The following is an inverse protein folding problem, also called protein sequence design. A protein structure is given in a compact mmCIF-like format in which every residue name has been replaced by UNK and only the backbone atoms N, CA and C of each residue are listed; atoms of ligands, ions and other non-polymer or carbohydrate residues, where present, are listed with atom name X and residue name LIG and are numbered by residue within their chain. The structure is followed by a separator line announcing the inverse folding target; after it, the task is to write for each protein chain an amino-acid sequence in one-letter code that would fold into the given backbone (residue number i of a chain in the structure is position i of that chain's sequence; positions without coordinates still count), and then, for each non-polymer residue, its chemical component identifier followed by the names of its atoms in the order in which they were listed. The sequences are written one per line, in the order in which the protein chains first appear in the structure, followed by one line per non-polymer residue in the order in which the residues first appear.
data_IF_768484732095
#
_entry.id   IF_768484732095
#
_cell.length_a   1.000
_cell.length_b   1.000
_cell.length_c   1.000
_cell.angle_alpha   90.00
_cell.angle_beta   90.00
_cell.angle_gamma   90.00
#
_symmetry.space_group_name_H-M   'P 1'
#
loop_
_entity.id
_entity.type
_entity.pdbx_description
1 polymer ?
#
# COMPACT_ATOMS: atom_id res chain seq x y z
N UNK A 1 -36.55 5.37 -23.04
CA UNK A 1 -35.10 5.14 -23.92
C UNK A 1 -34.32 5.53 -22.89
N UNK A 2 -33.05 4.68 -22.38
CA UNK A 2 -32.89 3.62 -22.63
C UNK A 2 -32.81 2.82 -21.06
N UNK A 3 -33.32 1.84 -20.67
CA UNK A 3 -33.08 1.10 -19.57
C UNK A 3 -31.47 0.67 -19.74
N UNK A 4 -30.42 0.92 -20.46
CA UNK A 4 -29.46 0.23 -20.14
C UNK A 4 -28.90 0.29 -18.47
N UNK A 5 -28.32 -1.34 -18.33
CA UNK A 5 -28.66 -1.86 -17.24
C UNK A 5 -26.83 -1.55 -16.65
N UNK A 6 -27.54 -0.53 -14.89
CA UNK A 6 -26.00 -0.27 -14.08
C UNK A 6 -24.66 -0.94 -14.11
N UNK A 7 -25.05 -2.17 -14.76
CA UNK A 7 -23.67 -2.73 -14.42
C UNK A 7 -22.58 -2.17 -15.82
N UNK A 8 -23.25 -1.63 -17.08
CA UNK A 8 -22.29 -0.97 -17.98
C UNK A 8 -22.08 0.32 -18.07
N UNK A 9 -22.44 1.23 -17.04
CA UNK A 9 -21.96 2.51 -16.68
C UNK A 9 -20.91 2.41 -16.09
N UNK A 10 -19.83 3.24 -16.63
CA UNK A 10 -18.91 3.47 -16.33
C UNK A 10 -18.72 4.76 -15.14
N UNK A 11 -19.96 5.30 -14.86
CA UNK A 11 -19.90 6.31 -13.89
C UNK A 11 -21.16 6.20 -13.74
N UNK A 12 -21.12 5.34 -12.86
CA UNK A 12 -22.81 4.57 -11.86
C UNK A 12 -23.60 5.41 -11.69
N UNK A 13 -22.44 6.24 -10.03
CA UNK A 13 -23.64 7.28 -9.75
C UNK A 13 -23.81 8.34 -10.68
N UNK A 14 -23.31 8.88 -11.40
CA UNK A 14 -23.53 9.71 -12.24
C UNK A 14 -24.98 9.75 -12.95
N UNK A 15 -24.96 8.48 -13.53
CA UNK A 15 -25.92 7.89 -14.07
C UNK A 15 -26.79 7.88 -13.59
N UNK A 16 -27.03 7.32 -12.37
CA UNK A 16 -28.54 6.69 -11.52
C UNK A 16 -29.37 8.42 -11.10
N UNK A 17 -27.76 9.61 -10.62
CA UNK A 17 -28.42 11.14 -10.69
C UNK A 17 -29.71 11.01 -11.53
N UNK A 18 -28.56 11.06 -12.75
CA UNK A 18 -29.27 11.96 -14.14
C UNK A 18 -30.75 10.90 -14.60
N UNK A 19 -30.84 10.00 -14.17
CA UNK A 19 -31.59 8.83 -14.52
C UNK A 19 -33.42 9.33 -13.29
N UNK A 20 -32.42 9.67 -12.06
CA UNK A 20 -33.30 10.17 -11.09
C UNK A 20 -34.04 11.89 -11.60
N UNK A 21 -33.21 12.64 -12.48
CA UNK A 21 -34.11 13.82 -13.05
C UNK A 21 -32.91 14.55 -12.46
N UNK A 22 -32.16 14.54 -11.94
CA UNK A 22 -31.31 15.52 -11.28
C UNK A 22 -30.06 15.53 -11.93
N UNK A 23 -30.09 16.20 -13.02
CA UNK A 23 -29.25 16.11 -14.49
C UNK A 23 -27.74 16.69 -13.99
N UNK A 24 -27.68 17.85 -13.56
CA UNK A 24 -27.12 19.19 -12.56
C UNK A 24 -26.16 18.23 -12.12
N UNK A 25 -26.41 17.79 -10.97
CA UNK A 25 -25.85 17.06 -9.84
C UNK A 25 -25.03 15.96 -10.32
N UNK A 26 -25.71 15.27 -11.11
CA UNK A 26 -24.85 14.03 -11.95
C UNK A 26 -23.59 14.66 -12.69
N UNK A 27 -23.79 15.34 -13.38
CA UNK A 27 -22.49 16.38 -14.32
C UNK A 27 -21.64 16.74 -13.04
N UNK A 28 -22.00 17.54 -11.70
CA UNK A 28 -20.91 17.78 -11.12
C UNK A 28 -20.38 16.67 -10.34
N UNK A 29 -20.95 15.70 -10.54
CA UNK A 29 -20.01 14.20 -9.71
C UNK A 29 -18.67 13.67 -10.78
N UNK A 30 -19.75 14.08 -11.72
CA UNK A 30 -18.62 13.56 -13.37
C UNK A 30 -17.45 14.42 -13.13
N UNK A 31 -17.45 15.89 -13.10
CA UNK A 31 -16.45 16.72 -13.17
C UNK A 31 -15.37 16.27 -11.91
N UNK A 32 -16.22 16.33 -10.46
CA UNK A 32 -15.57 15.71 -9.34
C UNK A 32 -14.63 14.82 -9.27
N UNK A 33 -15.16 13.25 -10.16
CA UNK A 33 -14.42 12.21 -10.72
C UNK A 33 -13.36 12.84 -11.21
N UNK A 34 -13.41 13.24 -12.45
CA UNK A 34 -12.99 13.82 -13.57
C UNK A 34 -11.58 14.29 -12.90
N UNK A 35 -11.30 14.96 -12.08
CA UNK A 35 -10.55 15.93 -11.05
C UNK A 35 -9.96 15.17 -10.06
N UNK A 36 -10.68 14.31 -9.40
CA UNK A 36 -9.90 13.49 -8.55
C UNK A 36 -8.98 12.31 -9.31
N UNK A 37 -9.39 11.16 -9.92
CA UNK A 37 -8.87 10.18 -10.82
C UNK A 37 -7.60 10.49 -11.10
N UNK A 38 -6.89 11.98 -11.38
CA UNK A 38 -5.71 12.18 -11.65
C UNK A 38 -4.65 12.28 -10.26
N UNK A 39 -5.69 12.73 -9.43
CA UNK A 39 -4.75 12.34 -8.19
C UNK A 39 -4.81 11.31 -7.37
N UNK A 40 -5.56 10.53 -7.28
CA UNK A 40 -5.19 9.20 -7.19
C UNK A 40 -4.48 8.66 -7.81
N UNK A 41 -3.98 8.84 -9.23
CA UNK A 41 -3.39 7.63 -9.71
C UNK A 41 -1.74 8.44 -9.65
N UNK A 42 -1.81 9.68 -9.46
CA UNK A 42 -0.54 9.96 -8.85
C UNK A 42 0.37 9.68 -7.41
N UNK A 43 -0.57 9.75 -6.81
CA UNK A 43 -0.39 9.08 -5.32
C UNK A 43 0.35 7.56 -5.74
N UNK A 44 -0.67 6.88 -6.25
CA UNK A 44 -0.66 5.35 -6.11
C UNK A 44 0.91 5.17 -6.72
N UNK A 45 1.28 6.10 -8.00
CA UNK A 45 2.45 6.02 -8.52
C UNK A 45 3.49 6.32 -7.60
N UNK A 46 3.66 7.50 -7.22
CA UNK A 46 4.63 7.96 -5.66
C UNK A 46 4.97 6.80 -4.79
N UNK A 47 3.64 5.92 -4.76
CA UNK A 47 3.52 5.10 -3.45
C UNK A 47 4.77 4.15 -4.20
N UNK A 48 4.13 3.43 -5.13
CA UNK A 48 5.21 2.56 -5.66
C UNK A 48 6.55 2.79 -5.70
N UNK A 49 6.82 4.19 -6.03
CA UNK A 49 8.06 4.12 -6.61
C UNK A 49 9.18 4.22 -5.09
N UNK A 50 8.42 4.75 -4.07
CA UNK A 50 8.88 4.63 -2.71
C UNK A 50 9.37 3.47 -2.42
N UNK A 51 8.56 2.36 -2.09
CA UNK A 51 8.37 1.17 -1.66
C UNK A 51 9.93 0.23 -2.87
N UNK A 52 9.57 0.45 -4.05
CA UNK A 52 10.90 0.58 -4.52
C UNK A 52 12.80 0.79 -4.50
N UNK A 53 12.41 2.24 -4.24
CA UNK A 53 13.47 2.37 -3.77
C UNK A 53 14.00 1.95 -2.44
N UNK A 54 13.45 1.99 -1.20
CA UNK A 54 13.06 1.38 0.05
C UNK A 54 13.38 0.10 -0.19
N UNK A 55 13.31 -0.35 -1.08
CA UNK A 55 13.92 -2.15 -1.35
C UNK A 55 15.15 -2.13 -2.01
N UNK A 56 15.25 -1.37 -2.82
CA UNK A 56 16.89 -1.18 -3.87
C UNK A 56 17.65 -0.63 -2.74
N UNK A 57 17.69 0.08 -1.43
CA UNK A 57 18.19 0.29 -0.48
C UNK A 57 18.48 -0.97 0.46
N UNK A 58 17.79 -1.48 0.60
CA UNK A 58 17.77 -2.81 1.63
C UNK A 58 18.31 -3.57 0.54
N UNK A 59 18.77 -3.50 -0.53
CA UNK A 59 19.48 -4.31 -1.13
C UNK A 59 19.00 -5.67 -1.68
N UNK A 60 17.87 -5.75 -2.05
CA UNK A 60 16.75 -6.80 -2.20
C UNK A 60 16.18 -6.60 -3.77
N UNK A 61 16.72 -5.29 -4.07
CA UNK A 61 16.67 -4.87 -5.78
C UNK A 61 18.24 -4.31 -6.61
N UNK A 62 18.40 -4.92 -7.73
CA UNK A 62 19.48 -4.35 -8.25
C UNK A 62 19.53 -2.64 -7.92
N UNK A 63 20.82 -1.81 -7.15
CA UNK A 63 20.98 -0.39 -6.54
C UNK A 63 21.20 0.59 -7.99
N UNK A 64 20.89 0.13 -9.02
CA UNK A 64 20.62 0.75 -10.74
C UNK A 64 19.08 1.23 -10.20
N UNK A 65 18.33 0.76 -9.76
CA UNK A 65 17.07 1.25 -9.60
C UNK A 65 16.56 2.10 -8.32
N UNK A 66 17.80 2.03 -7.24
CA UNK A 66 17.94 3.46 -6.47
C UNK A 66 18.55 4.28 -6.98
N UNK A 67 19.22 4.52 -8.49
CA UNK A 67 19.48 5.67 -8.69
C UNK A 67 19.20 7.20 -8.90
N UNK A 68 19.22 7.90 -7.77
CA UNK A 68 18.67 9.31 -7.43
C UNK A 68 19.04 9.87 -8.85
N UNK A 69 18.27 11.29 -9.09
CA UNK A 69 19.04 12.06 -9.84
C UNK A 69 19.59 12.97 -9.36
N UNK A 70 20.83 13.57 -9.39
CA UNK A 70 22.13 13.95 -8.62
C UNK A 70 21.15 15.47 -7.88
N UNK A 71 20.42 15.81 -9.15
CA UNK A 71 19.86 17.50 -9.20
C UNK A 71 18.55 17.38 -8.16
N UNK A 72 17.56 16.72 -8.46
CA UNK A 72 16.07 16.64 -8.25
C UNK A 72 16.17 15.86 -7.01
N UNK A 73 16.96 14.89 -6.64
CA UNK A 73 16.69 14.10 -5.52
C UNK A 73 15.47 13.26 -5.78
N UNK A 74 15.11 12.42 -7.31
CA UNK A 74 13.73 12.08 -7.48
C UNK A 74 14.58 10.54 -8.15
N UNK A 75 13.54 9.69 -8.06
CA UNK A 75 13.97 8.58 -8.48
C UNK A 75 13.25 8.25 -10.09
N UNK A 76 13.38 9.06 -10.96
CA UNK A 76 13.02 9.40 -12.49
C UNK A 76 13.12 8.58 -13.02
N UNK A 77 14.09 7.39 -12.79
CA UNK A 77 14.00 5.66 -13.84
C UNK A 77 13.31 4.89 -13.58
N UNK A 78 12.68 4.74 -12.05
CA UNK A 78 11.67 3.90 -11.31
C UNK A 78 10.73 4.10 -12.06
N UNK A 79 10.01 6.05 -12.13
CA UNK A 79 8.50 6.24 -12.21
C UNK A 79 9.03 6.51 -13.78
N UNK A 80 9.79 6.60 -14.35
CA UNK A 80 9.51 6.47 -16.09
C UNK A 80 8.88 4.80 -16.43
N UNK A 81 9.74 3.84 -15.73
CA UNK A 81 9.71 2.62 -16.32
C UNK A 81 8.21 1.80 -15.72
N UNK A 82 8.29 2.34 -14.67
CA UNK A 82 6.89 2.09 -14.28
C UNK A 82 5.66 2.72 -14.73
N UNK A 83 5.84 4.58 -14.84
CA UNK A 83 4.68 4.71 -15.68
C UNK A 83 4.38 4.40 -17.11
N UNK A 84 5.91 4.17 -17.62
CA UNK A 84 5.51 3.14 -18.88
C UNK A 84 4.64 2.14 -19.05
N UNK A 85 4.94 0.64 -17.77
CA UNK A 85 4.15 -0.42 -17.82
C UNK A 85 3.05 -0.43 -17.67
N UNK A 86 2.50 0.95 -16.52
CA UNK A 86 1.33 1.34 -16.24
C UNK A 86 0.22 1.39 -17.36
N UNK A 87 1.37 2.59 -17.97
CA UNK A 87 0.33 3.05 -19.44
C UNK A 87 -0.35 2.06 -20.41
N UNK A 88 0.67 0.88 -20.58
CA UNK A 88 0.73 -0.17 -21.21
C UNK A 88 -0.51 -1.23 -20.97
N UNK A 89 -0.56 -1.37 -19.72
CA UNK A 89 -0.82 -2.69 -19.04
C UNK A 89 -2.49 -1.52 -19.22
N UNK A 90 -2.76 -0.50 -19.01
CA UNK A 90 -4.15 0.52 -18.86
C UNK A 90 -4.84 0.37 -20.03
N UNK A 91 -3.73 0.57 -21.00
CA UNK A 91 -3.90 0.28 -22.38
C UNK A 91 -4.73 -1.00 -22.71
N UNK A 92 -4.19 -2.45 -22.58
CA UNK A 92 -4.90 -3.62 -22.93
C UNK A 92 -5.44 -4.65 -21.86
N UNK A 93 -5.46 -4.28 -20.65
CA UNK A 93 -6.21 -4.52 -19.37
C UNK A 93 -7.35 -4.29 -18.88
N UNK A 94 -8.58 -4.83 -19.01
CA UNK A 94 -9.87 -4.73 -18.41
C UNK A 94 -10.12 -4.01 -17.05
N UNK A 95 -10.49 -3.20 -16.84
CA UNK A 95 -10.38 -2.26 -15.08
C UNK A 95 -10.75 -3.04 -14.41
N UNK A 96 -12.21 -4.07 -14.61
CA UNK A 96 -12.64 -5.32 -13.74
C UNK A 96 -11.37 -6.28 -13.46
N UNK A 97 -10.86 -6.85 -13.86
CA UNK A 97 -9.76 -7.81 -13.62
C UNK A 97 -8.64 -7.28 -13.03
N UNK A 98 -8.36 -5.85 -13.27
CA UNK A 98 -7.16 -5.11 -12.67
C UNK A 98 -7.73 -4.88 -11.28
N UNK A 99 -8.84 -4.68 -10.80
CA UNK A 99 -9.41 -4.57 -9.49
C UNK A 99 -9.08 -5.53 -8.74
N UNK A 100 -10.01 -6.87 -9.21
CA UNK A 100 -9.76 -8.06 -8.56
C UNK A 100 -8.50 -8.72 -8.27
N UNK A 101 -7.53 -8.57 -9.40
CA UNK A 101 -5.74 -8.37 -9.01
C UNK A 101 -5.23 -7.72 -8.16
N UNK A 102 -5.82 -6.41 -7.89
CA UNK A 102 -5.52 -5.49 -6.92
C UNK A 102 -6.10 -5.59 -5.45
N UNK A 103 -6.88 -5.94 -5.48
CA UNK A 103 -7.96 -6.34 -4.32
C UNK A 103 -7.01 -8.15 -3.62
N UNK A 104 -6.96 -8.90 -4.63
CA UNK A 104 -6.14 -9.98 -4.05
C UNK A 104 -4.67 -9.50 -2.94
N UNK A 105 -4.39 -8.58 -4.09
CA UNK A 105 -2.98 -8.14 -2.95
C UNK A 105 -3.01 -7.54 -2.23
N UNK A 106 -3.89 -6.90 -2.17
CA UNK A 106 -4.76 -5.84 -0.85
C UNK A 106 -5.02 -6.68 -0.08
N UNK A 107 -5.17 -7.34 0.23
CA UNK A 107 -6.24 -8.22 0.82
C UNK A 107 -4.76 -9.56 1.46
N UNK A 108 -3.98 -9.86 1.18
CA UNK A 108 -2.95 -10.64 1.35
C UNK A 108 -1.88 -9.32 2.26
N UNK A 109 -1.68 -7.78 1.64
CA UNK A 109 -1.16 -7.45 2.25
C UNK A 109 -1.75 -7.05 3.85
N UNK A 110 -2.94 -6.86 4.04
CA UNK A 110 -3.78 -6.18 5.06
C UNK A 110 -3.82 -7.71 6.17
N UNK A 111 -3.82 -8.71 5.63
CA UNK A 111 -3.93 -10.49 6.31
C UNK A 111 -2.47 -10.34 6.89
N UNK A 112 -1.11 -9.99 5.60
CA UNK A 112 -0.02 -10.19 6.47
C UNK A 112 0.24 -8.69 7.33
N UNK A 113 -0.39 -7.76 7.48
CA UNK A 113 -0.56 -6.36 8.33
C UNK A 113 -0.65 -7.22 9.59
N UNK A 114 -2.50 -7.75 9.98
CA UNK A 114 -2.64 -8.02 10.57
C UNK A 114 -2.21 -9.05 11.95
N UNK A 115 -1.47 -10.29 11.28
CA UNK A 115 -0.42 -11.15 11.72
C UNK A 115 0.86 -10.83 11.79
N UNK A 116 1.66 -9.27 11.38
CA UNK A 116 2.24 -8.87 12.31
C UNK A 116 2.04 -8.29 13.18
N UNK A 117 1.18 -7.61 13.27
CA UNK A 117 1.10 -7.16 14.55
C UNK A 117 0.62 -7.88 15.76
N UNK A 118 -0.03 -9.38 15.85
CA UNK A 118 -0.06 -9.91 16.54
C UNK A 118 1.16 -10.68 16.72
N UNK A 119 2.35 -10.97 16.11
CA UNK A 119 3.47 -11.69 15.83
C UNK A 119 4.08 -10.40 16.97
N UNK A 120 4.12 -9.37 16.33
CA UNK A 120 4.94 -8.38 17.45
C UNK A 120 4.66 -7.83 19.13
N UNK A 121 3.41 -8.50 19.27
CA UNK A 121 2.63 -8.14 20.33
C UNK A 121 3.47 -9.10 21.38
N UNK A 122 3.85 -10.53 21.02
CA UNK A 122 4.11 -11.54 21.39
C UNK A 122 6.04 -11.22 21.58
N UNK A 123 6.93 -11.30 19.93
CA UNK A 123 7.84 -10.86 20.61
C UNK A 123 8.47 -9.60 20.95
N UNK A 124 8.37 -8.53 21.00
CA UNK A 124 8.29 -7.21 21.52
C UNK A 124 7.49 -6.48 21.94
N UNK A 125 7.48 -6.99 23.16
CA UNK A 125 6.10 -6.40 24.31
C UNK A 125 6.53 -4.99 24.79
N UNK A 126 7.96 -5.01 24.69
CA UNK A 126 8.35 -3.70 25.66
C UNK A 126 8.51 -2.51 24.82
N UNK A 127 8.37 -2.57 23.49
CA UNK A 127 8.56 -0.99 22.68
C UNK A 127 7.96 -0.29 22.95
N UNK A 128 8.53 0.77 22.75
CA UNK A 128 7.57 2.43 23.29
C UNK A 128 6.55 2.15 21.61
N UNK A 129 5.24 2.61 22.30
CA UNK A 129 4.20 2.59 21.32
C UNK A 129 3.09 3.87 21.39
N UNK A 130 3.46 5.19 20.84
CA UNK A 130 2.52 6.08 20.49
C UNK A 130 0.79 5.85 20.59
N UNK A 131 0.61 5.29 19.28
CA UNK A 131 -0.79 4.14 19.71
C UNK A 131 -0.73 2.83 19.73
N UNK A 132 -2.05 2.77 20.59
CA UNK A 132 -2.19 0.95 21.18
C UNK A 132 -3.88 0.55 20.44
N UNK A 133 -3.66 -0.22 19.83
CA UNK A 133 -5.28 -0.50 19.34
C UNK A 133 -5.35 -1.49 20.72
N UNK A 134 -6.65 -1.13 20.74
CA UNK A 134 -7.43 -1.02 22.43
C UNK A 134 -7.86 -2.47 22.80
N UNK A 135 -8.14 -3.51 21.03
CA UNK A 135 -8.31 -4.86 21.52
C UNK A 135 -7.37 -5.51 20.72
N UNK A 136 -6.05 -5.76 19.99
CA UNK A 136 -5.47 -6.63 19.23
C UNK A 136 -6.07 -8.09 19.01
N UNK A 137 -6.59 -8.91 20.25
CA UNK A 137 -6.01 -9.84 20.07
C UNK A 137 -7.39 -10.00 19.67
N UNK A 138 -8.72 -9.51 19.12
CA UNK A 138 -9.76 -9.25 18.67
C UNK A 138 -9.80 -8.95 17.17
N UNK A 139 -9.50 -7.87 17.75
CA UNK A 139 -9.00 -6.91 15.99
C UNK A 139 -8.35 -7.33 15.01
N UNK A 140 -7.56 -8.00 15.02
CA UNK A 140 -6.47 -8.63 14.25
C UNK A 140 -7.08 -9.96 13.94
N UNK A 141 -7.59 -11.37 14.62
CA UNK A 141 -8.12 -12.16 13.88
C UNK A 141 -9.05 -12.08 13.62
N UNK A 142 -10.03 -11.18 13.86
CA UNK A 142 -11.75 -10.50 13.31
C UNK A 142 -10.96 -10.08 11.85
N UNK A 143 -9.46 -9.20 11.51
CA UNK A 143 -9.42 -8.02 10.08
C UNK A 143 -9.08 -9.74 9.47
N UNK A 144 -8.40 -10.64 10.00
CA UNK A 144 -7.78 -11.84 9.12
C UNK A 144 -9.06 -12.84 8.11
N UNK A 145 -9.57 -12.96 9.86
CA UNK A 145 -11.04 -13.96 9.10
C UNK A 145 -11.70 -13.32 7.94
N UNK A 146 -12.05 -11.42 8.21
CA UNK A 146 -12.85 -11.40 7.20
C UNK A 146 -11.25 -10.83 5.45
N UNK A 147 -10.09 -10.71 5.80
CA UNK A 147 -9.70 -10.62 4.73
C UNK A 147 -9.47 -12.16 4.17
N UNK A 148 -9.21 -13.20 4.48
CA UNK A 148 -9.30 -14.54 4.23
C UNK A 148 -10.82 -14.90 3.75
N UNK A 149 -11.82 -14.95 4.14
CA UNK A 149 -13.18 -14.70 3.44
C UNK A 149 -13.61 -14.16 2.13
N UNK A 150 -13.41 -12.97 1.94
CA UNK A 150 -13.39 -11.83 0.96
C UNK A 150 -12.16 -12.67 0.03
N UNK A 151 -10.92 -13.12 0.13
CA UNK A 151 -9.75 -13.94 -0.60
C UNK A 151 -10.29 -15.20 -1.24
N UNK A 152 -10.88 -15.91 -0.31
CA UNK A 152 -12.22 -17.22 -0.68
C UNK A 152 -12.76 -16.63 -2.21
N UNK A 153 -13.66 -15.67 -1.95
CA UNK A 153 -14.86 -15.14 -2.78
C UNK A 153 -14.22 -14.55 -4.38
N UNK A 154 -12.87 -14.25 -4.37
CA UNK A 154 -12.83 -13.37 -5.43
C UNK A 154 -12.50 -14.65 -6.71
N UNK A 155 -12.41 -14.21 -7.74
CA UNK A 155 -12.02 -15.15 -8.84
C UNK A 155 -11.20 -16.04 -9.07
N UNK A 156 -10.56 -16.85 -10.09
CA UNK A 156 -9.62 -17.87 -9.34
C UNK A 156 -8.43 -16.75 -10.32
N UNK A 157 -8.33 -16.54 -11.36
CA UNK A 157 -7.28 -15.73 -11.69
C UNK A 157 -6.87 -15.03 -10.94
N UNK A 158 -7.38 -13.74 -10.02
CA UNK A 158 -6.97 -13.15 -8.98
C UNK A 158 -6.31 -13.64 -8.00
N UNK A 159 -6.43 -15.15 -7.82
CA UNK A 159 -5.87 -16.13 -7.11
C UNK A 159 -4.79 -16.14 -6.66
N UNK A 160 -4.62 -17.09 -8.09
CA UNK A 160 -3.34 -17.43 -9.09
C UNK A 160 -2.23 -16.26 -8.65
N UNK A 161 -2.69 -14.68 -9.33
CA UNK A 161 -1.48 -13.88 -9.54
C UNK A 161 -0.60 -13.75 -7.77
N UNK A 162 -1.48 -13.74 -6.80
CA UNK A 162 -0.81 -14.21 -5.88
C UNK A 162 0.40 -15.29 -5.66
N UNK A 163 0.14 -16.54 -6.09
CA UNK A 163 1.37 -17.83 -5.68
C UNK A 163 1.84 -17.69 -6.71
N UNK A 164 1.54 -16.66 -8.34
CA UNK A 164 2.71 -17.05 -9.52
C UNK A 164 3.73 -15.55 -9.17
N UNK A 165 3.06 -14.89 -8.63
CA UNK A 165 4.27 -13.83 -8.45
C UNK A 165 5.02 -13.56 -7.33
N UNK A 166 4.19 -14.31 -5.91
CA UNK A 166 5.02 -14.56 -5.32
C UNK A 166 6.00 -15.63 -5.34
N UNK A 167 6.12 -16.60 -6.02
CA UNK A 167 6.77 -17.36 -6.56
C UNK A 167 7.98 -16.78 -7.61
N UNK A 168 7.67 -15.92 -8.75
CA UNK A 168 8.57 -15.12 -9.44
C UNK A 168 9.26 -13.81 -8.05
N UNK A 169 8.81 -13.73 -7.29
CA UNK A 169 9.66 -12.62 -6.12
C UNK A 169 10.64 -13.89 -5.22
N UNK A 170 9.72 -14.90 -5.07
CA UNK A 170 10.97 -15.85 -4.16
C UNK A 170 11.83 -16.37 -4.97
N UNK A 171 11.72 -16.67 -6.46
CA UNK A 171 12.98 -16.55 -7.50
C UNK A 171 13.78 -15.81 -7.17
N UNK A 172 13.47 -14.30 -7.70
CA UNK A 172 14.34 -13.05 -7.76
C UNK A 172 15.22 -13.07 -6.68
N UNK A 173 14.21 -13.03 -4.91
CA UNK A 173 14.91 -13.30 -3.85
C UNK A 173 16.23 -14.55 -3.90
N UNK A 174 15.89 -15.44 -4.07
CA UNK A 174 16.88 -16.58 -3.66
C UNK A 174 18.10 -16.29 -4.91
N UNK A 175 17.82 -15.99 -5.91
CA UNK A 175 18.73 -15.79 -7.28
C UNK A 175 19.86 -14.16 -6.59
N UNK A 176 19.22 -13.42 -6.53
CA UNK A 176 19.67 -11.96 -6.47
C UNK A 176 19.96 -11.58 -4.59
N UNK A 177 18.71 -11.52 -4.31
CA UNK A 177 18.06 -10.73 -2.77
C UNK A 177 19.33 -11.83 -1.73
N UNK A 178 18.92 -12.87 -1.62
CA UNK A 178 19.69 -13.90 -1.02
C UNK A 178 21.53 -13.34 -0.86
N UNK A 179 21.83 -13.34 -1.45
CA UNK A 179 23.25 -12.97 -1.77
C UNK A 179 23.63 -11.47 -1.67
N UNK A 180 22.92 -10.40 -1.56
CA UNK A 180 22.95 -9.08 -1.53
C UNK A 180 22.14 -8.21 -0.55
N UNK A 181 21.31 -8.78 0.20
CA UNK A 181 20.38 -8.52 1.31
C UNK A 181 21.17 -7.92 2.37
N UNK A 182 21.08 -6.76 3.27
CA UNK A 182 21.50 -6.30 4.16
C UNK A 182 20.77 -7.45 5.03
N UNK A 183 20.13 -7.46 5.26
CA UNK A 183 19.41 -8.44 6.60
C UNK A 183 20.32 -9.97 6.33
N UNK A 184 20.07 -10.31 5.50
CA UNK A 184 21.38 -11.81 5.18
C UNK A 184 22.53 -11.49 5.37
N UNK A 185 23.30 -10.06 5.44
CA UNK A 185 24.59 -10.00 6.07
C UNK A 185 24.62 -9.35 7.39
N UNK A 186 23.47 -9.32 8.04
CA UNK A 186 23.27 -8.64 9.11
C UNK A 186 23.89 -7.22 9.68
N UNK A 187 23.73 -6.44 8.08
CA UNK A 187 24.05 -5.02 8.64
C UNK A 187 22.23 -4.42 9.04
N UNK A 188 22.23 -3.91 10.25
CA UNK A 188 20.68 -3.70 10.89
C UNK A 188 21.13 -1.68 10.40
N UNK A 189 20.35 -1.58 9.63
CA UNK A 189 20.57 -0.15 9.07
C UNK A 189 19.30 0.22 9.86
N UNK A 190 19.75 1.14 11.24
CA UNK A 190 19.09 1.63 12.12
C UNK A 190 18.12 3.08 11.52
N UNK A 191 17.29 3.26 11.36
CA UNK A 191 16.60 4.08 10.45
C UNK A 191 16.37 5.46 11.71
N UNK A 192 16.87 4.91 12.54
CA UNK A 192 16.40 6.13 13.68
C UNK A 192 17.37 6.99 13.51
N UNK A 193 18.72 6.76 13.40
CA UNK A 193 19.67 8.08 12.46
C UNK A 193 19.59 8.58 11.20
N UNK A 194 18.48 8.21 10.65
CA UNK A 194 18.76 9.03 9.31
C UNK A 194 18.64 10.52 9.79
N UNK A 195 19.12 11.06 8.40
CA UNK A 195 18.91 12.60 8.61
C UNK A 195 18.00 13.48 8.17
N UNK A 196 16.78 12.62 7.95
CA UNK A 196 15.18 13.07 7.30
C UNK A 196 14.43 13.07 8.67
N UNK A 197 15.02 11.81 9.43
CA UNK A 197 13.91 11.50 10.67
C UNK A 197 13.78 12.81 11.80
N UNK A 198 12.34 13.23 11.86
CA UNK A 198 12.12 14.21 12.46
C UNK A 198 12.63 13.72 14.11
N UNK A 199 13.19 14.55 14.70
CA UNK A 199 14.13 14.33 16.12
C UNK A 199 12.50 13.71 17.17
N UNK A 200 12.94 12.83 17.75
CA UNK A 200 12.36 11.67 18.56
C UNK A 200 11.59 12.73 19.89
N UNK A 201 10.38 12.65 20.02
CA UNK A 201 10.34 13.46 21.04
C UNK A 201 11.18 13.07 22.33
N UNK A 202 11.34 14.24 23.04
CA UNK A 202 12.87 14.61 23.89
C UNK A 202 11.85 13.72 25.10
N UNK A 203 12.76 12.61 25.53
CA UNK A 203 11.80 12.07 26.95
C UNK A 203 11.80 13.13 27.30
N UNK A 204 10.37 12.82 28.80
CA UNK A 204 10.28 13.89 29.58
C UNK A 204 11.36 14.14 30.47
N UNK A 205 11.31 15.59 30.76
CA UNK A 205 12.80 16.04 31.87
C UNK A 205 12.70 14.99 33.22
N UNK A 206 13.48 14.52 33.70
CA UNK A 206 13.63 14.32 35.07
C UNK A 206 12.97 15.42 36.06
N UNK A 207 11.58 14.65 36.55
CA UNK A 207 10.89 15.72 37.38
C UNK A 207 9.48 16.30 36.64
N UNK A 208 9.12 16.62 35.32
CA UNK A 208 8.34 17.37 34.71
C UNK A 208 7.45 16.30 35.06
N UNK A 209 5.39 16.79 35.37
CA UNK A 209 4.39 16.39 35.78
C UNK A 209 3.52 15.75 34.36
N UNK A 210 3.68 14.94 33.92
CA UNK A 210 3.09 14.04 32.66
C UNK A 210 1.44 14.46 32.46
N UNK A 211 1.24 15.02 31.25
CA UNK A 211 -0.48 15.30 31.21
C UNK A 211 -0.72 14.30 31.53
N UNK A 212 -1.47 14.22 32.24
CA UNK A 212 -2.64 12.72 32.77
C UNK A 212 -2.10 11.90 33.97
N UNK A 213 -1.17 12.12 34.79
CA UNK A 213 -0.66 11.42 35.89
C UNK A 213 -1.53 11.69 37.04
N UNK A 214 -1.87 10.32 37.66
CA UNK A 214 -3.12 10.75 39.13
C UNK A 214 -2.82 11.65 40.24
N UNK A 215 -1.59 12.95 39.81
CA UNK A 215 -1.40 14.09 41.03
C UNK A 215 -1.79 15.32 40.62
N UNK A 216 -3.24 15.43 40.22
CA UNK A 216 -3.84 16.74 39.78
C UNK A 216 -5.44 16.45 40.92
#
# INVERSE_FOLDING_TARGET
MGTDPLVCSREALAHVLRQLGWSQIGNLIGLAAFLALPSVILMMLFGQTRIFFVMARDGLLPEKLATVHPRWKTPHVVTAITGAFVAVAAAFLPVGQLADVSNSGTLFAFFMVALSVMILRRVDPARPRPFRTPAVWLVAPLAIIGCVGLYFNLPFEAKMVLPVWGGIGLVLYYLYGYRKSHVGRGIVDVHEDDRDVPPQPVPPLPGAPTPGGKEA
#
